data_IF_537052248969
#
_entry.id   IF_537052248969
#
_cell.length_a   1.000
_cell.length_b   1.000
_cell.length_c   1.000
_cell.angle_alpha   90.00
_cell.angle_beta   90.00
_cell.angle_gamma   90.00
#
_symmetry.space_group_name_H-M   'P 1'
#
loop_
_entity.id
_entity.type
_entity.pdbx_description
1 polymer ?
#
# COMPACT_ATOMS: atom_id res chain seq x y z
N UNK A 1 3.13 40.51 54.80
CA UNK A 1 3.54 41.90 54.73
C UNK A 1 5.24 41.68 53.83
N UNK A 2 4.89 42.13 52.56
CA UNK A 2 6.25 43.06 52.03
C UNK A 2 6.99 42.10 51.38
N UNK A 3 7.29 41.36 50.50
CA UNK A 3 8.29 40.72 50.15
C UNK A 3 8.67 41.87 48.95
N UNK A 4 8.41 42.80 48.74
CA UNK A 4 8.88 43.88 47.77
C UNK A 4 10.32 44.59 47.90
N UNK A 5 10.86 44.59 49.31
CA UNK A 5 12.50 44.99 49.38
C UNK A 5 13.53 44.49 49.17
N UNK A 6 13.14 42.91 49.45
CA UNK A 6 14.29 42.42 49.02
C UNK A 6 14.64 41.78 47.06
N UNK A 7 13.71 41.94 46.43
CA UNK A 7 13.67 42.41 45.09
C UNK A 7 14.30 44.15 44.62
N UNK A 8 14.21 44.65 45.71
CA UNK A 8 15.04 46.25 44.92
C UNK A 8 16.39 46.29 44.60
N UNK A 9 16.70 45.42 46.71
CA UNK A 9 18.63 45.47 46.85
C UNK A 9 18.92 44.11 45.37
N UNK A 10 18.34 43.60 45.63
CA UNK A 10 18.69 42.61 44.31
C UNK A 10 19.71 43.02 42.79
N UNK A 11 18.56 43.92 42.16
CA UNK A 11 18.76 45.25 41.00
C UNK A 11 19.51 45.88 41.67
N UNK A 12 20.12 46.69 42.69
CA UNK A 12 21.08 47.55 43.00
C UNK A 12 22.42 46.92 43.11
N UNK A 13 22.42 45.70 43.45
CA UNK A 13 23.62 44.89 43.54
C UNK A 13 24.06 44.46 42.06
N UNK A 14 23.53 44.29 41.39
CA UNK A 14 23.97 43.69 39.85
C UNK A 14 25.06 45.26 39.22
N UNK A 15 25.01 46.44 40.12
CA UNK A 15 25.57 47.41 39.60
C UNK A 15 27.31 47.01 40.33
N UNK A 16 27.35 46.20 41.00
CA UNK A 16 28.74 46.01 42.04
C UNK A 16 29.73 45.01 41.42
N UNK A 17 30.88 45.18 41.51
CA UNK A 17 31.56 44.29 40.97
C UNK A 17 31.60 42.81 41.73
N UNK A 18 31.42 41.42 41.02
CA UNK A 18 31.68 40.33 41.28
C UNK A 18 32.43 40.32 42.43
N UNK A 19 32.67 40.36 43.93
CA UNK A 19 33.48 39.94 44.21
C UNK A 19 33.53 40.31 45.61
N UNK A 20 32.82 41.51 46.07
CA UNK A 20 32.79 42.36 46.52
C UNK A 20 31.97 42.07 48.07
N UNK A 21 31.02 41.25 48.32
CA UNK A 21 29.88 41.37 49.45
C UNK A 21 29.41 39.72 49.79
N UNK A 22 30.21 38.62 49.34
CA UNK A 22 29.84 37.26 49.18
C UNK A 22 30.10 36.42 50.82
N UNK A 23 30.97 37.34 51.04
CA UNK A 23 31.25 36.83 52.41
C UNK A 23 30.57 37.27 53.72
N UNK A 24 29.95 38.12 53.65
CA UNK A 24 29.03 39.33 54.54
C UNK A 24 27.81 38.93 55.23
N UNK A 25 27.40 38.00 53.95
CA UNK A 25 25.78 37.42 53.96
C UNK A 25 26.06 36.13 54.35
N UNK A 26 26.94 35.06 53.78
CA UNK A 26 27.16 33.85 54.34
C UNK A 26 27.32 34.00 55.87
N UNK A 27 27.73 34.58 56.86
CA UNK A 27 27.61 34.70 58.18
C UNK A 27 26.47 34.64 59.11
N UNK A 28 25.57 36.01 58.44
CA UNK A 28 24.20 36.23 59.27
C UNK A 28 23.26 34.95 59.09
N UNK A 29 23.30 33.88 58.19
CA UNK A 29 21.84 32.78 58.35
C UNK A 29 22.58 31.45 59.20
N UNK A 30 23.60 31.39 59.38
CA UNK A 30 24.09 30.63 60.34
C UNK A 30 23.60 30.78 61.55
N UNK A 31 22.36 30.95 61.90
CA UNK A 31 21.65 31.34 62.97
C UNK A 31 20.14 31.47 62.83
N UNK A 32 19.56 30.54 61.67
CA UNK A 32 18.03 29.66 62.43
C UNK A 32 17.71 28.52 61.32
N UNK A 33 17.23 27.66 62.12
CA UNK A 33 16.55 26.58 61.93
C UNK A 33 16.86 25.81 60.17
N UNK A 34 16.64 24.24 60.39
CA UNK A 34 16.21 23.53 59.10
C UNK A 34 15.58 23.77 57.91
N UNK A 35 14.92 24.75 57.88
CA UNK A 35 14.38 25.34 56.21
C UNK A 35 15.04 25.96 55.77
N UNK A 36 16.79 26.65 56.10
CA UNK A 36 17.53 27.42 55.65
C UNK A 36 18.49 26.49 54.47
N UNK A 37 18.79 25.43 55.00
CA UNK A 37 19.46 24.68 53.64
C UNK A 37 18.67 24.35 52.17
N UNK A 38 17.23 24.53 52.23
CA UNK A 38 17.03 24.20 50.72
C UNK A 38 16.91 25.35 49.94
N UNK A 39 16.98 26.50 50.76
CA UNK A 39 17.56 27.80 50.06
C UNK A 39 18.53 28.25 49.96
N UNK A 40 19.63 27.75 51.30
CA UNK A 40 20.88 27.78 50.52
C UNK A 40 21.54 26.76 49.33
N UNK A 41 20.86 25.69 49.33
CA UNK A 41 21.33 24.90 48.04
C UNK A 41 20.94 25.32 46.95
N UNK A 42 19.62 26.00 46.71
CA UNK A 42 19.36 26.63 45.60
C UNK A 42 19.89 28.26 45.41
N UNK A 43 20.39 28.60 46.32
CA UNK A 43 20.70 29.42 46.02
C UNK A 43 22.73 29.62 45.71
N UNK A 44 23.29 28.69 46.30
CA UNK A 44 24.79 28.10 46.24
C UNK A 44 24.42 27.40 44.75
N UNK A 45 23.46 26.76 44.00
CA UNK A 45 23.25 26.33 42.84
C UNK A 45 23.07 27.50 41.88
N UNK A 46 22.20 28.32 42.34
CA UNK A 46 22.18 29.44 41.35
C UNK A 46 23.06 30.58 41.12
N UNK A 47 24.53 30.27 41.96
CA UNK A 47 25.76 31.17 41.92
C UNK A 47 25.90 30.01 41.26
N UNK A 48 25.98 28.89 41.23
CA UNK A 48 27.42 28.11 40.24
C UNK A 48 26.66 27.98 38.93
N UNK A 49 25.50 28.60 38.44
CA UNK A 49 25.03 28.61 37.19
C UNK A 49 25.49 29.91 36.74
N UNK A 50 26.08 30.73 37.35
CA UNK A 50 26.65 32.34 36.35
C UNK A 50 27.29 31.83 35.18
N UNK A 51 26.94 32.07 33.61
CA UNK A 51 28.21 32.02 32.83
C UNK A 51 29.05 32.47 32.86
N UNK A 52 30.49 31.98 33.13
CA UNK A 52 31.58 32.55 32.90
C UNK A 52 31.73 33.56 31.80
N UNK A 53 32.12 34.90 32.69
CA UNK A 53 32.30 36.01 31.39
C UNK A 53 33.51 35.47 30.70
N UNK A 54 33.56 35.17 29.35
CA UNK A 54 34.72 35.30 28.65
C UNK A 54 35.70 36.44 29.21
N UNK A 55 37.01 35.61 29.58
CA UNK A 55 37.39 37.05 29.83
C UNK A 55 38.15 37.30 28.50
N UNK A 56 38.04 38.53 27.95
CA UNK A 56 38.42 39.23 26.97
C UNK A 56 40.41 39.01 26.76
N UNK A 57 40.70 38.84 26.01
CA UNK A 57 41.97 38.58 26.02
C UNK A 57 42.95 40.06 26.19
N UNK A 58 43.85 40.05 27.04
CA UNK A 58 44.31 41.36 27.22
C UNK A 58 45.23 41.77 26.21
N UNK A 59 45.54 43.32 25.73
CA UNK A 59 46.56 43.50 24.40
C UNK A 59 48.22 43.17 24.96
N UNK A 60 48.76 42.58 24.02
CA UNK A 60 49.63 42.57 24.39
C UNK A 60 50.93 42.38 22.97
N UNK A 61 50.81 43.54 22.56
CA UNK A 61 50.92 43.75 21.00
C UNK A 61 50.50 43.25 20.13
N UNK A 62 51.39 41.72 20.16
CA UNK A 62 51.49 40.84 19.23
C UNK A 62 50.38 39.79 19.54
N UNK A 63 49.46 39.28 19.25
CA UNK A 63 48.00 38.57 19.46
C UNK A 63 48.19 37.61 17.88
N UNK A 64 47.69 35.87 18.37
CA UNK A 64 47.63 35.34 17.43
C UNK A 64 45.79 34.70 17.60
N UNK A 65 45.32 35.55 16.94
CA UNK A 65 43.94 35.12 16.52
C UNK A 65 43.59 33.90 16.01
N UNK A 66 42.85 32.68 17.13
CA UNK A 66 42.20 31.64 16.55
C UNK A 66 41.88 31.60 15.68
N UNK A 67 41.94 30.16 14.44
CA UNK A 67 40.57 29.92 13.32
C UNK A 67 39.59 29.89 14.12
N UNK A 68 38.27 30.44 12.96
CA UNK A 68 37.36 30.56 13.41
C UNK A 68 37.23 31.72 14.78
N UNK A 69 37.82 32.06 14.91
CA UNK A 69 37.54 33.58 15.80
C UNK A 69 37.80 34.85 15.14
N UNK A 70 36.65 35.74 15.58
CA UNK A 70 36.61 37.52 15.14
C UNK A 70 37.01 38.27 16.23
N UNK A 71 38.18 38.87 16.63
CA UNK A 71 38.25 39.85 17.02
C UNK A 71 38.21 40.75 16.94
N UNK A 72 36.97 42.07 17.11
CA UNK A 72 36.76 43.75 17.19
C UNK A 72 37.43 44.48 18.08
N UNK A 73 38.38 45.39 17.65
CA UNK A 73 38.93 46.33 18.61
C UNK A 73 38.55 47.68 18.18
N UNK A 74 39.05 48.51 19.44
CA UNK A 74 38.69 49.97 19.43
C UNK A 74 39.63 50.27 19.69
N UNK A 75 39.99 51.42 18.92
CA UNK A 75 40.77 52.67 18.93
C UNK A 75 40.40 53.51 19.92
N UNK A 76 40.67 53.94 20.81
CA UNK A 76 40.34 55.18 21.59
C UNK A 76 38.74 54.95 22.02
N UNK A 77 37.87 54.11 21.61
CA UNK A 77 36.71 53.92 22.02
C UNK A 77 35.79 53.76 20.87
N UNK A 78 36.42 54.18 19.87
CA UNK A 78 36.27 54.11 18.08
C UNK A 78 36.26 52.81 17.98
N UNK A 79 35.79 51.80 17.00
CA UNK A 79 35.88 51.02 15.95
C UNK A 79 36.82 51.50 14.99
N UNK A 80 37.47 50.28 15.16
CA UNK A 80 38.70 50.42 14.16
C UNK A 80 38.60 49.63 12.74
N UNK A 81 39.05 48.25 13.48
CA UNK A 81 39.31 47.06 12.16
C UNK A 81 38.61 46.22 13.29
N UNK A 82 38.28 44.38 12.19
CA UNK A 82 37.88 43.29 12.94
C UNK A 82 39.19 42.40 12.78
N UNK A 83 39.85 41.93 13.17
CA UNK A 83 41.15 41.05 13.12
C UNK A 83 40.45 39.68 12.73
N UNK A 84 41.19 39.38 11.79
CA UNK A 84 40.98 37.78 11.39
C UNK A 84 42.15 37.06 11.62
N UNK A 85 41.73 35.99 11.47
CA UNK A 85 42.60 34.20 12.07
C UNK A 85 44.12 34.39 11.38
N UNK A 86 45.17 34.32 12.63
CA UNK A 86 46.26 34.81 12.45
C UNK A 86 47.46 35.52 12.99
N UNK A 87 48.48 36.18 12.59
CA UNK A 87 49.18 37.49 13.24
C UNK A 87 48.35 38.58 13.50
N UNK A 88 48.02 39.14 14.72
CA UNK A 88 47.77 40.37 14.44
C UNK A 88 48.17 41.41 15.52
N UNK A 89 48.82 42.86 15.36
CA UNK A 89 49.54 43.36 15.90
C UNK A 89 49.09 44.36 15.72
N UNK A 90 48.54 44.72 17.81
CA UNK A 90 47.79 45.79 18.39
C UNK A 90 49.21 46.70 18.69
N UNK A 91 48.07 48.13 19.20
CA UNK A 91 49.30 48.93 19.56
C UNK A 91 48.88 49.36 21.19
N UNK A 92 49.53 49.07 21.93
CA UNK A 92 49.26 49.03 23.07
C UNK A 92 48.75 50.27 23.42
N UNK A 93 47.90 50.53 24.77
CA UNK A 93 47.25 51.68 25.57
C UNK A 93 45.98 52.61 24.44
N UNK A 94 45.93 52.00 23.17
CA UNK A 94 45.41 53.10 22.15
C UNK A 94 44.54 52.01 21.83
N UNK A 95 44.86 50.25 21.03
CA UNK A 95 43.67 49.78 20.81
C UNK A 95 44.01 48.77 21.86
N UNK A 96 42.19 48.81 21.91
CA UNK A 96 41.57 47.59 22.60
C UNK A 96 40.83 46.34 22.51
N UNK A 97 40.93 45.02 22.58
CA UNK A 97 39.99 44.37 22.35
C UNK A 97 38.67 44.06 22.92
N UNK A 98 37.42 44.49 22.45
CA UNK A 98 36.23 45.10 22.97
C UNK A 98 35.49 43.87 22.99
N UNK A 99 35.39 43.18 22.02
CA UNK A 99 34.37 42.29 21.61
C UNK A 99 35.25 40.78 20.93
N UNK A 100 35.12 39.18 21.12
CA UNK A 100 35.07 38.64 20.69
C UNK A 100 33.91 37.45 20.49
N UNK A 101 33.87 37.21 18.81
CA UNK A 101 33.01 36.68 18.54
C UNK A 101 34.07 35.17 17.95
N UNK A 102 32.72 33.80 17.97
CA UNK A 102 33.08 32.94 17.17
C UNK A 102 32.15 32.99 15.99
N UNK A 103 33.20 32.53 15.18
CA UNK A 103 32.59 32.68 13.62
C UNK A 103 31.74 30.83 13.40
N UNK A 104 32.06 29.85 14.08
CA UNK A 104 31.86 28.66 14.36
C UNK A 104 30.38 28.71 14.30
N UNK A 105 29.81 27.67 14.22
CA UNK A 105 28.21 27.18 14.17
C UNK A 105 27.62 26.65 15.41
N UNK A 106 27.07 27.59 16.29
CA UNK A 106 26.44 26.82 17.43
C UNK A 106 25.31 26.74 18.01
N UNK A 107 24.66 25.89 18.37
CA UNK A 107 23.42 25.10 18.58
C UNK A 107 22.88 26.07 20.18
N UNK A 108 22.14 26.78 19.79
CA UNK A 108 21.43 27.19 21.03
C UNK A 108 20.02 26.71 21.34
N UNK A 109 19.32 26.16 22.36
CA UNK A 109 18.00 25.69 22.52
C UNK A 109 16.85 26.47 23.10
N UNK A 110 15.70 26.82 21.79
CA UNK A 110 14.77 27.46 22.42
C UNK A 110 14.17 27.22 23.16
N UNK A 111 13.59 27.48 24.41
CA UNK A 111 12.76 26.60 25.80
C UNK A 111 11.84 27.31 25.33
N UNK A 112 10.62 26.11 25.70
CA UNK A 112 9.75 25.22 25.65
C UNK A 112 8.27 26.79 25.51
N UNK A 113 7.45 26.62 24.56
CA UNK A 113 6.54 27.51 24.66
C UNK A 113 5.30 27.44 24.20
N UNK A 114 3.85 27.75 24.28
CA UNK A 114 2.74 27.48 24.07
C UNK A 114 2.44 28.31 23.16
N UNK A 115 1.83 27.93 21.84
CA UNK A 115 1.42 28.60 20.86
C UNK A 115 -0.25 27.96 20.53
N UNK A 116 -0.93 28.41 19.67
CA UNK A 116 -2.45 28.30 19.82
C UNK A 116 -2.33 28.05 18.26
N UNK A 117 -2.91 27.08 17.19
CA UNK A 117 -2.67 27.35 16.04
C UNK A 117 -4.36 27.49 15.29
N UNK A 118 -4.08 27.35 14.20
CA UNK A 118 -5.35 28.15 13.55
C UNK A 118 -6.61 27.54 14.04
N UNK A 119 -6.65 26.26 13.86
CA UNK A 119 -8.02 25.26 14.28
C UNK A 119 -8.15 25.47 16.07
N UNK A 120 -7.63 26.57 16.88
CA UNK A 120 -7.42 26.65 18.32
C UNK A 120 -7.33 25.83 18.74
N UNK A 121 -6.27 24.90 18.35
CA UNK A 121 -5.31 23.92 19.69
C UNK A 121 -4.80 24.60 20.62
N UNK A 122 -4.77 24.84 21.35
CA UNK A 122 -3.16 24.97 22.43
C UNK A 122 -2.03 23.81 22.04
N UNK A 123 -0.30 24.24 21.81
CA UNK A 123 0.46 23.53 21.31
C UNK A 123 1.41 23.67 22.91
N UNK A 124 2.22 22.97 23.10
CA UNK A 124 4.22 22.89 23.45
C UNK A 124 4.54 22.70 22.78
N UNK A 125 5.89 23.33 22.06
CA UNK A 125 6.77 23.53 21.02
C UNK A 125 7.88 23.79 21.92
N UNK A 126 9.06 22.81 21.13
CA UNK A 126 10.51 23.47 21.49
C UNK A 126 11.22 23.47 20.40
N UNK A 127 12.66 23.98 20.35
CA UNK A 127 13.45 23.31 19.57
C UNK A 127 14.48 23.77 19.46
N UNK A 128 15.71 23.57 18.86
CA UNK A 128 16.73 24.26 18.62
C UNK A 128 17.28 24.97 17.86
N UNK A 129 17.33 25.94 17.49
CA UNK A 129 18.15 26.90 16.42
C UNK A 129 19.94 26.76 16.46
N UNK A 130 20.82 26.55 14.96
CA UNK A 130 21.62 26.47 14.58
C UNK A 130 21.89 27.55 13.93
N UNK A 131 23.16 29.04 14.19
CA UNK A 131 23.14 29.89 13.35
C UNK A 131 24.66 30.15 13.58
N UNK A 132 25.34 31.00 13.08
CA UNK A 132 26.80 31.40 12.93
C UNK A 132 26.58 32.96 12.74
N UNK A 133 28.11 33.47 13.35
CA UNK A 133 27.96 34.71 13.10
C UNK A 133 28.52 34.72 11.74
N UNK A 134 28.41 35.97 10.98
CA UNK A 134 28.73 36.23 9.78
C UNK A 134 29.23 37.64 9.65
N UNK A 135 28.95 38.58 10.51
CA UNK A 135 29.58 40.15 10.61
C UNK A 135 29.65 39.83 12.30
N UNK A 136 30.71 40.62 12.75
CA UNK A 136 31.41 40.15 13.65
C UNK A 136 31.14 41.68 14.23
N UNK A 137 31.32 42.79 13.18
CA UNK A 137 30.89 43.93 13.66
C UNK A 137 29.65 44.36 13.60
N UNK A 138 28.84 43.69 12.93
CA UNK A 138 27.29 44.28 12.92
C UNK A 138 26.50 43.00 14.29
N UNK A 139 27.17 41.99 14.73
CA UNK A 139 27.11 41.41 15.85
C UNK A 139 27.61 41.75 17.17
N UNK A 140 28.54 42.59 17.39
CA UNK A 140 29.17 43.20 18.40
C UNK A 140 28.39 44.45 18.59
N UNK A 141 27.90 45.52 17.42
CA UNK A 141 27.44 46.91 17.79
C UNK A 141 26.16 46.88 17.52
N UNK A 142 25.65 45.54 16.57
CA UNK A 142 24.14 46.27 16.46
C UNK A 142 22.90 45.90 17.30
N UNK A 143 23.78 45.20 18.29
CA UNK A 143 22.39 44.82 19.72
C UNK A 143 23.25 44.15 20.82
N UNK A 144 23.04 44.49 21.99
CA UNK A 144 23.13 44.10 23.32
C UNK A 144 23.69 43.19 23.44
N UNK A 145 22.95 42.20 22.78
CA UNK A 145 22.91 40.59 22.93
C UNK A 145 22.85 39.65 22.10
N UNK A 146 23.22 39.55 21.22
CA UNK A 146 22.89 39.60 19.83
C UNK A 146 22.54 37.70 19.88
N UNK A 147 23.18 36.85 21.42
CA UNK A 147 22.28 35.33 20.96
C UNK A 147 21.02 35.40 21.66
N UNK A 148 20.94 36.35 22.88
CA UNK A 148 19.77 36.74 23.24
C UNK A 148 18.36 36.90 22.55
N UNK A 149 18.61 37.97 21.76
CA UNK A 149 17.76 38.49 20.97
C UNK A 149 17.40 38.12 19.71
N UNK A 150 18.49 36.95 19.26
CA UNK A 150 18.31 36.06 18.39
C UNK A 150 16.96 34.82 18.58
N UNK A 151 17.83 34.45 20.39
CA UNK A 151 16.50 33.79 20.98
C UNK A 151 15.25 33.75 20.98
N UNK A 152 15.28 35.12 21.44
CA UNK A 152 13.50 35.89 21.10
C UNK A 152 13.47 36.10 19.88
N UNK A 153 13.84 36.58 18.97
CA UNK A 153 12.76 36.41 17.69
C UNK A 153 13.00 34.97 17.30
N UNK A 154 13.25 33.91 17.35
CA UNK A 154 13.25 32.70 17.15
C UNK A 154 11.70 32.02 17.58
N UNK A 155 11.53 32.54 19.09
CA UNK A 155 10.77 32.17 19.82
C UNK A 155 9.43 32.76 19.34
N UNK A 156 9.04 34.01 19.17
CA UNK A 156 8.34 34.91 18.40
C UNK A 156 7.98 34.86 16.89
N UNK A 157 9.19 34.25 16.45
CA UNK A 157 8.82 33.87 14.02
C UNK A 157 7.90 32.34 14.80
N UNK A 158 8.61 31.51 15.72
CA UNK A 158 7.83 29.92 16.00
C UNK A 158 6.44 30.41 16.16
N UNK A 159 6.04 31.36 17.02
CA UNK A 159 4.65 31.27 17.60
C UNK A 159 3.98 31.70 16.43
N UNK A 160 4.65 32.57 15.71
CA UNK A 160 3.92 33.78 14.56
C UNK A 160 3.12 32.58 13.49
N UNK A 161 4.29 31.67 13.15
CA UNK A 161 4.30 30.43 11.78
C UNK A 161 2.81 29.22 12.52
N UNK A 162 3.42 29.05 13.60
CA UNK A 162 2.49 28.14 14.21
C UNK A 162 1.04 28.06 14.48
N UNK A 163 0.77 29.90 14.48
CA UNK A 163 -0.92 30.25 14.32
C UNK A 163 -1.47 30.17 13.30
N UNK A 164 -0.56 30.06 12.32
CA UNK A 164 -0.90 30.26 10.54
C UNK A 164 -1.28 28.87 9.93
N UNK A 165 -1.01 27.39 10.43
CA UNK A 165 -0.84 26.39 10.69
C UNK A 165 -2.21 25.97 11.56
N UNK A 166 -3.16 24.51 10.79
CA UNK A 166 -3.74 23.83 11.44
C UNK A 166 -2.49 22.67 12.40
N UNK A 167 -3.28 22.08 12.96
CA UNK A 167 -3.18 21.22 14.44
C UNK A 167 -1.86 20.28 13.01
N UNK A 168 -3.19 19.55 12.36
CA UNK A 168 -2.09 18.13 10.98
C UNK A 168 -1.47 18.94 10.21
N UNK A 169 -1.25 20.04 9.52
CA UNK A 169 -0.44 20.47 9.21
C UNK A 169 1.06 20.56 9.76
N UNK A 170 0.79 21.08 10.92
CA UNK A 170 2.25 21.32 11.65
C UNK A 170 2.76 19.98 12.37
N UNK A 171 2.35 18.95 12.24
CA UNK A 171 2.72 17.47 12.58
C UNK A 171 3.15 16.68 11.20
N UNK A 172 2.10 17.21 10.16
CA UNK A 172 2.75 16.21 8.87
C UNK A 172 3.60 16.87 8.01
N UNK A 173 3.65 18.39 8.19
CA UNK A 173 4.70 19.44 7.24
C UNK A 173 6.06 20.25 7.98
N UNK A 174 6.94 19.40 9.05
CA UNK A 174 7.82 20.01 9.91
C UNK A 174 8.82 20.65 9.25
N UNK A 175 8.75 20.23 8.18
CA UNK A 175 9.96 20.54 6.97
C UNK A 175 9.98 21.88 6.23
N UNK A 176 8.69 22.12 6.05
CA UNK A 176 7.98 23.54 5.77
C UNK A 176 8.36 24.20 6.70
N UNK A 177 7.67 24.18 7.85
CA UNK A 177 7.87 25.18 9.01
C UNK A 177 9.20 25.90 9.19
N UNK A 178 9.80 24.45 9.28
CA UNK A 178 11.29 24.72 9.47
C UNK A 178 12.14 25.61 8.31
N UNK A 179 11.45 25.35 7.27
CA UNK A 179 12.13 26.55 6.38
C UNK A 179 11.51 27.74 6.29
N UNK A 180 10.22 27.67 6.91
CA UNK A 180 9.61 29.30 6.78
C UNK A 180 10.57 30.00 7.96
N UNK A 181 10.29 29.58 9.61
CA UNK A 181 10.78 29.56 10.61
C UNK A 181 12.30 30.25 10.22
N UNK A 182 13.33 29.59 9.53
CA UNK A 182 14.75 29.94 9.17
C UNK A 182 14.73 31.24 8.13
N UNK A 183 13.55 31.47 7.42
CA UNK A 183 14.13 32.38 6.38
C UNK A 183 13.15 34.13 7.40
N UNK A 184 11.96 33.77 7.93
CA UNK A 184 11.72 34.68 8.47
C UNK A 184 12.94 35.35 9.69
N UNK A 185 13.67 34.11 10.52
CA UNK A 185 14.57 34.76 11.18
C UNK A 185 15.55 35.75 10.65
N UNK A 186 15.78 34.91 9.45
CA UNK A 186 17.19 35.74 8.34
C UNK A 186 16.94 37.33 7.82
N UNK A 187 15.40 37.20 7.78
CA UNK A 187 15.11 38.07 7.66
C UNK A 187 15.51 39.51 8.30
N UNK A 188 15.18 39.02 9.75
CA UNK A 188 15.49 40.09 10.51
C UNK A 188 16.93 40.32 11.45
N UNK A 189 17.57 39.15 11.27
CA UNK A 189 18.61 38.78 12.08
C UNK A 189 20.14 39.61 10.84
N UNK A 190 19.70 39.79 9.83
CA UNK A 190 20.83 40.07 9.01
C UNK A 190 21.21 41.72 9.90
N UNK A 191 20.25 42.63 10.49
CA UNK A 191 20.82 43.51 11.51
C UNK A 191 21.73 43.52 11.90
N UNK A 192 22.09 42.06 12.49
CA UNK A 192 22.63 41.81 14.07
C UNK A 192 23.59 41.02 13.55
N UNK A 193 24.30 40.33 11.93
CA UNK A 193 25.30 39.56 11.68
C UNK A 193 25.28 38.84 11.46
N UNK A 194 23.94 37.78 12.26
CA UNK A 194 23.87 36.73 12.44
C UNK A 194 23.07 35.90 11.34
N UNK A 195 23.73 34.77 10.93
CA UNK A 195 22.59 33.78 9.71
C UNK A 195 22.36 32.48 10.40
N UNK A 196 21.05 32.59 10.82
CA UNK A 196 20.23 31.16 10.88
C UNK A 196 20.56 30.03 9.61
N UNK A 197 21.48 29.01 10.07
CA UNK A 197 21.32 28.16 9.12
C UNK A 197 20.41 27.12 8.88
N UNK A 198 19.91 26.41 9.88
CA UNK A 198 18.85 26.00 10.30
C UNK A 198 18.27 26.10 11.73
N UNK A 199 16.80 25.43 11.42
CA UNK A 199 15.95 25.37 12.89
C UNK A 199 15.16 24.16 12.69
N UNK A 200 15.28 23.56 13.91
CA UNK A 200 14.74 22.01 14.20
C UNK A 200 14.20 22.05 15.20
N UNK A 201 12.84 21.56 14.80
CA UNK A 201 11.86 22.00 16.36
C UNK A 201 12.07 19.88 16.90
N UNK A 202 12.18 19.98 17.95
CA UNK A 202 12.73 19.00 19.07
C UNK A 202 11.33 18.04 19.35
N UNK A 203 10.36 18.97 19.84
CA UNK A 203 9.10 18.26 20.50
C UNK A 203 7.20 18.88 20.06
N UNK A 204 6.91 18.05 19.77
CA UNK A 204 5.41 19.37 19.59
C UNK A 204 4.32 18.44 20.49
N UNK A 205 3.98 18.52 21.75
CA UNK A 205 3.15 17.82 22.08
C UNK A 205 1.39 18.86 22.47
N UNK A 206 0.39 18.70 21.68
CA UNK A 206 -0.82 18.71 22.00
C UNK A 206 -1.31 17.81 23.04
N UNK A 207 -2.21 18.46 23.70
CA UNK A 207 -3.31 18.11 24.94
C UNK A 207 -3.39 17.03 25.08
N UNK A 208 -3.33 15.53 25.61
CA UNK A 208 -4.00 14.37 25.41
C UNK A 208 -5.35 13.84 24.67
N UNK A 209 -6.49 15.12 25.40
CA UNK A 209 -7.59 15.07 25.33
C UNK A 209 -8.14 15.11 23.35
N UNK A 210 -6.91 16.08 23.41
CA UNK A 210 -7.05 16.35 21.54
C UNK A 210 -6.51 15.01 20.93
N UNK A 211 -5.29 14.49 21.45
CA UNK A 211 -5.00 13.22 20.56
C UNK A 211 -5.82 12.31 20.84
N UNK A 212 -6.07 11.62 21.67
CA UNK A 212 -7.23 10.68 21.88
C UNK A 212 -8.28 11.26 20.65
N UNK A 213 -9.18 11.99 20.71
CA UNK A 213 -10.27 12.51 19.84
C UNK A 213 -9.67 12.22 18.50
N UNK A 214 -8.40 12.31 18.16
CA UNK A 214 -7.88 12.61 16.87
C UNK A 214 -7.51 10.41 16.51
N UNK A 215 -7.25 10.02 17.66
CA UNK A 215 -6.86 8.86 17.34
C UNK A 215 -8.14 7.78 17.23
N UNK A 216 -9.34 8.53 18.19
CA UNK A 216 -10.35 8.12 17.64
C UNK A 216 -11.17 7.76 16.20
N UNK A 217 -10.91 9.44 16.17
CA UNK A 217 -11.64 9.64 14.41
C UNK A 217 -10.86 8.94 13.42
N UNK A 218 -9.18 8.66 13.45
CA UNK A 218 -8.10 7.60 12.73
C UNK A 218 -9.43 6.90 12.77
N UNK A 219 -9.38 6.02 13.98
CA UNK A 219 -9.39 4.37 13.90
C UNK A 219 -11.28 4.52 13.56
N UNK A 220 -11.87 4.94 13.65
CA UNK A 220 -13.02 4.99 13.21
C UNK A 220 -13.40 5.28 11.63
N UNK A 221 -12.88 6.04 11.41
CA UNK A 221 -12.09 6.02 9.50
C UNK A 221 -11.57 5.32 9.03
N UNK A 222 -10.63 4.70 9.81
CA UNK A 222 -10.03 3.22 9.29
C UNK A 222 -10.86 1.77 9.26
N UNK A 223 -11.66 1.66 10.61
CA UNK A 223 -13.03 0.70 10.56
C UNK A 223 -14.23 1.18 9.57
N UNK A 224 -14.18 2.61 9.09
CA UNK A 224 -15.26 2.56 8.30
C UNK A 224 -14.60 2.12 6.49
N UNK A 225 -13.27 2.31 6.21
CA UNK A 225 -12.68 1.76 5.03
C UNK A 225 -12.82 0.37 4.78
N UNK A 226 -12.26 0.19 6.19
CA UNK A 226 -11.98 -1.68 6.10
C UNK A 226 -13.68 -1.90 5.92
N UNK A 227 -14.44 -1.99 6.33
CA UNK A 227 -15.95 -2.57 6.52
C UNK A 227 -16.54 -2.11 4.88
N UNK A 228 -15.83 -1.07 4.78
CA UNK A 228 -16.33 -0.87 2.75
C UNK A 228 -15.94 -1.52 2.08
N UNK A 229 -14.23 -1.46 2.17
CA UNK A 229 -13.31 -2.64 1.20
C UNK A 229 -13.96 -4.19 1.74
N UNK A 230 -14.08 -4.82 2.54
CA UNK A 230 -14.53 -5.98 2.84
C UNK A 230 -15.66 -6.20 2.64
N UNK A 231 -16.81 -5.54 2.86
CA UNK A 231 -18.02 -5.47 1.52
C UNK A 231 -17.81 -5.42 0.12
N UNK A 232 -17.25 -4.64 -0.40
CA UNK A 232 -16.89 -4.61 -1.50
C UNK A 232 -16.38 -5.89 -2.30
N UNK A 233 -15.04 -6.52 -1.52
CA UNK A 233 -14.32 -7.89 -1.73
C UNK A 233 -15.33 -8.77 -1.47
N UNK A 234 -16.31 -8.98 -0.41
CA UNK A 234 -17.02 -10.25 -0.84
C UNK A 234 -18.47 -10.35 -1.78
N UNK A 235 -18.79 -9.59 -1.84
CA UNK A 235 -19.76 -8.84 -3.25
C UNK A 235 -18.89 -9.08 -4.60
N UNK A 236 -17.37 -8.77 -5.15
CA UNK A 236 -16.71 -9.34 -5.94
C UNK A 236 -16.24 -10.61 -5.75
N UNK A 237 -16.32 -11.27 -4.77
CA UNK A 237 -15.85 -13.05 -4.53
C UNK A 237 -16.89 -13.43 -4.99
N UNK A 238 -18.29 -13.12 -4.42
CA UNK A 238 -19.79 -13.76 -4.65
C UNK A 238 -19.93 -13.64 -6.12
N UNK A 239 -19.57 -12.69 -6.70
CA UNK A 239 -19.75 -12.54 -8.31
C UNK A 239 -19.40 -13.38 -8.88
N UNK A 240 -17.76 -13.68 -8.89
CA UNK A 240 -16.78 -14.65 -9.41
C UNK A 240 -16.97 -15.61 -9.07
N UNK A 241 -17.29 -16.40 -8.01
CA UNK A 241 -17.99 -17.56 -7.97
C UNK A 241 -19.33 -17.91 -8.80
N UNK A 242 -20.41 -16.75 -8.84
CA UNK A 242 -21.49 -17.51 -9.60
C UNK A 242 -20.73 -16.84 -10.93
N UNK A 243 -20.24 -16.49 -11.53
CA UNK A 243 -19.77 -16.41 -13.01
C UNK A 243 -19.21 -17.54 -13.36
N UNK A 244 -17.72 -18.54 -12.43
CA UNK A 244 -17.23 -19.54 -12.21
C UNK A 244 -18.78 -20.74 -12.79
N UNK A 245 -19.07 -20.52 -11.56
CA UNK A 245 -20.16 -21.79 -11.34
C UNK A 245 -21.11 -21.68 -13.23
N UNK A 246 -21.29 -20.81 -13.74
CA UNK A 246 -22.07 -20.60 -14.78
C UNK A 246 -21.36 -21.20 -15.94
N UNK A 247 -20.46 -20.63 -16.17
CA UNK A 247 -19.34 -20.87 -16.95
C UNK A 247 -19.10 -22.15 -17.09
N UNK A 248 -18.91 -22.74 -16.00
CA UNK A 248 -18.75 -24.13 -15.09
C UNK A 248 -19.61 -25.23 -15.97
N UNK A 249 -21.05 -24.75 -15.52
CA UNK A 249 -22.45 -25.26 -16.44
C UNK A 249 -22.56 -25.33 -17.54
N UNK A 250 -22.12 -24.09 -18.15
CA UNK A 250 -22.12 -24.26 -19.71
C UNK A 250 -21.52 -24.87 -20.61
N UNK A 251 -20.12 -24.87 -20.16
CA UNK A 251 -18.87 -26.20 -20.34
C UNK A 251 -19.19 -27.38 -20.19
N UNK A 252 -20.12 -27.75 -18.99
CA UNK A 252 -20.29 -29.56 -18.65
C UNK A 252 -21.66 -29.32 -19.44
N UNK A 253 -22.52 -29.05 -20.04
CA UNK A 253 -23.55 -29.24 -21.23
C UNK A 253 -23.25 -28.69 -22.46
N UNK A 254 -22.00 -28.31 -22.58
CA UNK A 254 -21.69 -28.63 -24.22
C UNK A 254 -20.49 -29.62 -24.10
N UNK A 255 -19.74 -30.08 -23.05
CA UNK A 255 -19.11 -31.24 -23.18
C UNK A 255 -19.98 -32.51 -23.31
N UNK A 256 -21.09 -32.37 -22.13
CA UNK A 256 -22.12 -33.98 -22.61
C UNK A 256 -22.50 -33.59 -24.23
N UNK A 257 -23.13 -32.71 -25.03
CA UNK A 257 -23.86 -32.65 -26.16
C UNK A 257 -22.51 -33.16 -27.19
N UNK A 258 -21.24 -32.79 -26.73
CA UNK A 258 -20.17 -32.79 -27.77
C UNK A 258 -19.82 -34.56 -27.64
N UNK A 259 -19.84 -35.17 -26.41
CA UNK A 259 -19.73 -36.74 -25.75
C UNK A 259 -21.13 -37.66 -26.52
N UNK A 260 -22.07 -37.00 -26.57
CA UNK A 260 -23.29 -37.57 -26.93
C UNK A 260 -23.42 -37.50 -28.76
N UNK A 261 -22.82 -36.51 -29.07
CA UNK A 261 -22.23 -36.30 -30.98
C UNK A 261 -21.39 -37.66 -31.01
N UNK A 262 -20.30 -37.23 -30.25
CA UNK A 262 -19.17 -38.33 -30.38
C UNK A 262 -19.40 -40.02 -30.74
N UNK A 263 -20.38 -40.07 -29.48
CA UNK A 263 -20.87 -41.51 -28.82
C UNK A 263 -21.96 -41.78 -30.15
N UNK A 264 -23.01 -41.32 -30.71
CA UNK A 264 -23.57 -41.14 -31.42
C UNK A 264 -22.44 -41.46 -32.79
N UNK A 265 -21.73 -41.05 -33.10
CA UNK A 265 -20.97 -40.62 -34.85
C UNK A 265 -20.29 -42.42 -34.54
N UNK A 266 -19.51 -42.49 -33.63
CA UNK A 266 -18.61 -43.89 -32.95
C UNK A 266 -19.42 -44.89 -33.61
N UNK A 267 -20.75 -45.04 -32.90
CA UNK A 267 -21.99 -46.25 -33.04
C UNK A 267 -22.33 -46.15 -34.09
N UNK A 268 -22.92 -45.17 -35.37
CA UNK A 268 -23.16 -45.25 -36.71
C UNK A 268 -22.22 -45.65 -37.51
N UNK A 269 -20.73 -45.34 -37.38
CA UNK A 269 -19.70 -45.35 -37.65
C UNK A 269 -19.55 -47.17 -37.49
N UNK A 270 -19.36 -47.59 -36.37
CA UNK A 270 -18.92 -49.18 -36.00
C UNK A 270 -20.51 -49.61 -36.89
N UNK A 271 -22.02 -49.61 -36.97
CA UNK A 271 -22.43 -50.04 -37.72
C UNK A 271 -22.43 -49.90 -39.16
N UNK A 272 -22.14 -49.18 -39.81
CA UNK A 272 -21.75 -48.54 -40.93
C UNK A 272 -20.46 -49.99 -41.42
N UNK A 273 -19.31 -49.74 -40.57
CA UNK A 273 -18.72 -50.78 -41.10
C UNK A 273 -18.79 -52.05 -40.66
N UNK A 274 -19.45 -52.52 -40.09
CA UNK A 274 -19.83 -53.93 -39.68
C UNK A 274 -20.88 -54.37 -41.20
N UNK A 275 -21.65 -53.38 -41.06
CA UNK A 275 -22.58 -53.76 -42.15
C UNK A 275 -22.10 -54.03 -43.90
N UNK A 276 -20.67 -52.81 -43.82
CA UNK A 276 -20.01 -53.16 -45.09
C UNK A 276 -19.28 -54.45 -44.79
N UNK A 277 -18.54 -54.91 -44.05
CA UNK A 277 -18.05 -56.35 -43.55
C UNK A 277 -18.62 -57.48 -43.87
N UNK A 278 -20.22 -57.47 -43.56
CA UNK A 278 -20.94 -58.16 -43.89
C UNK A 278 -21.51 -58.46 -45.05
N UNK A 279 -21.74 -57.26 -45.92
CA UNK A 279 -21.96 -57.27 -47.65
C UNK A 279 -21.08 -58.36 -48.11
N UNK A 280 -19.72 -57.59 -47.76
CA UNK A 280 -18.48 -58.20 -48.20
C UNK A 280 -18.20 -59.82 -47.92
N UNK A 281 -18.62 -59.86 -47.28
CA UNK A 281 -19.04 -61.37 -46.77
C UNK A 281 -19.63 -62.28 -47.31
N UNK A 282 -21.13 -61.82 -47.49
CA UNK A 282 -21.88 -61.96 -48.08
C UNK A 282 -21.77 -62.31 -49.43
N UNK A 283 -21.00 -61.32 -49.91
CA UNK A 283 -21.04 -61.29 -51.64
C UNK A 283 -19.98 -62.27 -51.75
N UNK A 284 -18.59 -62.66 -50.99
CA UNK A 284 -17.64 -64.00 -51.15
C UNK A 284 -18.40 -65.13 -50.88
N UNK A 285 -19.55 -65.10 -50.16
CA UNK A 285 -20.02 -66.55 -49.64
C UNK A 285 -21.16 -66.81 -50.88
N UNK A 286 -21.63 -65.55 -51.74
CA UNK A 286 -22.49 -66.00 -52.70
C UNK A 286 -21.52 -66.11 -53.98
N UNK A 287 -20.36 -65.74 -54.13
CA UNK A 287 -19.35 -65.95 -55.49
C UNK A 287 -18.91 -67.45 -55.17
N UNK A 288 -18.49 -67.63 -54.19
CA UNK A 288 -18.18 -69.39 -53.72
C UNK A 288 -19.06 -70.40 -54.01
N UNK A 289 -20.69 -69.72 -53.61
CA UNK A 289 -21.90 -70.94 -53.65
C UNK A 289 -21.96 -70.88 -55.40
N UNK A 290 -21.95 -69.89 -56.25
CA UNK A 290 -22.12 -70.23 -57.78
C UNK A 290 -20.92 -70.58 -58.53
N UNK A 291 -19.86 -70.90 -57.82
CA UNK A 291 -18.76 -71.63 -58.64
C UNK A 291 -18.67 -73.69 -58.32
N UNK A 292 -19.74 -74.43 -57.17
CA UNK A 292 -19.96 -74.80 -57.44
C UNK A 292 -21.33 -75.96 -57.34
N UNK A 293 -21.23 -77.25 -58.29
CA UNK A 293 -22.87 -77.53 -57.70
C UNK A 293 -23.24 -78.55 -56.72
N UNK A 294 -22.53 -78.50 -55.64
CA UNK A 294 -22.43 -78.67 -54.46
C UNK A 294 -22.57 -78.11 -53.34
N UNK A 295 -22.70 -76.53 -53.85
CA UNK A 295 -22.41 -75.52 -53.16
C UNK A 295 -23.90 -75.08 -52.21
N UNK A 296 -25.11 -75.15 -52.95
CA UNK A 296 -26.21 -75.02 -52.65
C UNK A 296 -26.92 -75.74 -51.72
N UNK A 297 -26.49 -77.19 -51.65
CA UNK A 297 -26.85 -77.64 -50.44
C UNK A 297 -26.12 -77.56 -49.34
N UNK A 298 -24.76 -77.19 -49.16
CA UNK A 298 -23.93 -76.89 -48.42
C UNK A 298 -24.68 -75.36 -47.42
N UNK A 299 -24.98 -74.77 -47.87
CA UNK A 299 -25.68 -73.30 -47.95
C UNK A 299 -26.89 -73.88 -46.97
N UNK A 300 -27.69 -74.39 -47.64
CA UNK A 300 -28.79 -75.36 -47.42
C UNK A 300 -29.02 -75.83 -45.45
N UNK A 301 -27.72 -76.59 -45.48
CA UNK A 301 -27.18 -77.09 -44.70
C UNK A 301 -27.41 -76.21 -42.94
N UNK A 302 -26.31 -75.28 -44.19
CA UNK A 302 -25.38 -74.09 -42.80
C UNK A 302 -27.10 -73.19 -42.27
N UNK A 303 -27.76 -73.06 -43.41
CA UNK A 303 -28.73 -72.07 -42.52
C UNK A 303 -29.72 -72.88 -41.57
N UNK A 304 -29.50 -73.85 -41.98
CA UNK A 304 -30.68 -75.31 -40.76
C UNK A 304 -30.02 -75.31 -39.67
N UNK A 305 -28.51 -75.42 -39.53
CA UNK A 305 -27.52 -75.21 -38.50
C UNK A 305 -28.12 -73.80 -37.20
N UNK A 306 -27.61 -73.00 -38.30
CA UNK A 306 -27.64 -71.69 -37.46
C UNK A 306 -29.13 -71.46 -36.94
N UNK A 307 -30.23 -72.07 -37.90
CA UNK A 307 -31.47 -71.73 -36.98
C UNK A 307 -31.56 -73.07 -36.02
N UNK A 308 -31.27 -74.42 -35.99
CA UNK A 308 -31.06 -74.96 -34.82
C UNK A 308 -30.61 -74.03 -33.50
N UNK A 309 -28.74 -73.70 -33.95
CA UNK A 309 -28.32 -72.68 -32.77
C UNK A 309 -29.22 -71.90 -31.67
N UNK A 310 -29.76 -70.62 -32.92
CA UNK A 310 -30.80 -69.80 -32.52
C UNK A 310 -31.15 -69.85 -31.57
N UNK A 311 -32.58 -71.42 -32.38
CA UNK A 311 -33.44 -71.77 -31.27
C UNK A 311 -33.11 -72.74 -30.24
N UNK A 312 -31.57 -73.33 -30.17
CA UNK A 312 -31.30 -73.80 -28.93
C UNK A 312 -30.73 -72.26 -28.11
N UNK A 313 -30.15 -71.28 -28.33
CA UNK A 313 -30.17 -69.53 -27.61
C UNK A 313 -31.34 -69.16 -27.11
N UNK A 314 -32.39 -69.43 -27.66
CA UNK A 314 -33.71 -68.57 -27.51
C UNK A 314 -33.89 -69.80 -25.93
N UNK A 315 -33.87 -70.98 -26.32
CA UNK A 315 -34.65 -71.88 -25.24
C UNK A 315 -33.96 -71.69 -23.99
N UNK A 316 -32.32 -70.86 -24.02
CA UNK A 316 -31.38 -70.79 -22.89
C UNK A 316 -32.31 -69.39 -22.13
N UNK A 317 -32.00 -68.33 -22.60
CA UNK A 317 -32.51 -67.10 -22.11
C UNK A 317 -33.78 -67.04 -21.71
N UNK A 318 -34.52 -67.31 -22.49
CA UNK A 318 -35.77 -66.86 -22.37
C UNK A 318 -37.15 -68.61 -21.67
N UNK A 319 -37.74 -67.91 -20.15
CA UNK A 319 -38.10 -69.60 -19.84
C UNK A 319 -39.63 -70.15 -20.03
N UNK A 320 -39.94 -69.40 -20.76
CA UNK A 320 -41.01 -69.74 -21.58
C UNK A 320 -41.18 -70.03 -22.69
N UNK A 321 -41.23 -70.76 -23.54
CA UNK A 321 -40.99 -71.86 -24.65
C UNK A 321 -42.42 -72.06 -25.27
N UNK A 322 -42.94 -71.10 -26.37
CA UNK A 322 -44.37 -72.00 -27.04
C UNK A 322 -43.75 -72.65 -28.51
N UNK A 323 -43.76 -74.05 -28.24
CA UNK A 323 -43.74 -74.98 -29.23
C UNK A 323 -44.81 -74.91 -30.04
N UNK A 324 -44.90 -74.63 -31.55
CA UNK A 324 -45.61 -74.76 -32.25
C UNK A 324 -46.13 -76.37 -32.64
N UNK A 325 -47.45 -76.48 -31.90
CA UNK A 325 -48.09 -77.74 -32.26
C UNK A 325 -48.00 -79.07 -33.32
N UNK A 326 -46.92 -79.07 -33.91
CA UNK A 326 -46.93 -79.99 -34.98
C UNK A 326 -45.39 -79.86 -35.33
N UNK A 327 -44.56 -80.06 -34.18
CA UNK A 327 -43.18 -80.95 -34.22
C UNK A 327 -42.52 -82.12 -35.01
N UNK A 328 -43.35 -82.87 -35.25
CA UNK A 328 -43.14 -83.83 -36.20
C UNK A 328 -43.38 -83.50 -37.57
N UNK A 329 -42.85 -82.73 -38.27
CA UNK A 329 -43.02 -82.92 -39.42
C UNK A 329 -41.88 -81.28 -40.08
N UNK A 330 -41.09 -81.82 -40.25
CA UNK A 330 -39.65 -80.89 -40.55
C UNK A 330 -40.06 -79.73 -41.93
N UNK A 331 -40.94 -80.42 -43.08
CA UNK A 331 -41.42 -80.05 -44.30
C UNK A 331 -42.24 -78.97 -44.38
N UNK A 332 -43.68 -78.87 -42.84
CA UNK A 332 -44.30 -77.98 -43.10
C UNK A 332 -43.41 -76.53 -42.44
N UNK A 333 -42.38 -76.77 -41.60
CA UNK A 333 -41.99 -75.86 -40.78
C UNK A 333 -40.50 -75.23 -41.67
N UNK A 334 -40.38 -75.49 -42.70
CA UNK A 334 -39.39 -75.36 -43.49
C UNK A 334 -40.39 -73.94 -44.43
N UNK A 335 -41.35 -74.67 -44.87
CA UNK A 335 -42.20 -73.82 -45.95
C UNK A 335 -43.43 -72.76 -45.13
N UNK A 336 -43.24 -72.75 -43.81
CA UNK A 336 -43.79 -71.81 -42.67
C UNK A 336 -42.87 -70.55 -43.09
N UNK A 337 -41.36 -71.21 -42.79
CA UNK A 337 -39.96 -70.12 -42.41
C UNK A 337 -39.96 -69.87 -44.06
N UNK A 338 -40.17 -70.32 -45.02
CA UNK A 338 -39.95 -69.98 -46.45
C UNK A 338 -40.79 -68.94 -47.18
N UNK A 339 -42.13 -68.84 -46.65
CA UNK A 339 -43.44 -68.37 -46.43
C UNK A 339 -43.58 -66.75 -46.00
N UNK A 340 -42.71 -66.74 -44.31
CA UNK A 340 -42.58 -65.84 -43.73
C UNK A 340 -40.75 -64.78 -44.34
N UNK A 341 -40.36 -65.49 -44.75
CA UNK A 341 -39.26 -65.39 -45.50
C UNK A 341 -39.75 -64.28 -47.04
N UNK A 342 -40.62 -64.49 -47.68
CA UNK A 342 -41.12 -64.25 -49.17
C UNK A 342 -41.94 -63.24 -48.33
N UNK A 343 -42.76 -63.11 -47.59
CA UNK A 343 -43.84 -61.81 -47.32
C UNK A 343 -43.17 -60.72 -46.35
N UNK A 344 -41.60 -61.45 -45.60
CA UNK A 344 -41.22 -59.97 -44.98
C UNK A 344 -40.05 -59.31 -46.05
N UNK A 345 -39.70 -60.36 -47.20
CA UNK A 345 -38.76 -59.87 -48.33
C UNK A 345 -39.95 -59.23 -49.72
N UNK A 346 -41.17 -59.29 -49.17
CA UNK A 346 -42.31 -58.61 -49.72
C UNK A 346 -42.60 -57.25 -49.36
N UNK A 347 -42.37 -57.17 -48.27
CA UNK A 347 -42.66 -56.15 -47.16
C UNK A 347 -41.72 -55.21 -47.13
N UNK A 348 -40.33 -55.50 -47.27
CA UNK A 348 -39.37 -54.66 -47.53
C UNK A 348 -39.13 -53.85 -48.77
N UNK A 349 -39.43 -54.87 -49.59
CA UNK A 349 -39.95 -54.12 -51.20
C UNK A 349 -40.57 -53.34 -51.22
N UNK A 350 -41.49 -52.93 -50.46
CA UNK A 350 -43.09 -52.02 -50.32
C UNK A 350 -42.35 -51.23 -49.33
N UNK A 351 -41.67 -51.15 -48.31
CA UNK A 351 -40.97 -50.44 -47.38
C UNK A 351 -40.07 -49.24 -48.55
N UNK A 352 -38.88 -50.28 -49.45
CA UNK A 352 -38.18 -49.40 -50.07
C UNK A 352 -38.63 -48.40 -51.29
N UNK A 353 -39.62 -49.22 -51.53
CA UNK A 353 -40.72 -48.55 -52.59
C UNK A 353 -41.66 -46.73 -52.09
N UNK A 354 -41.90 -46.89 -51.22
CA UNK A 354 -42.26 -46.06 -50.14
C UNK A 354 -41.47 -45.13 -49.77
N UNK A 355 -39.82 -45.54 -49.64
CA UNK A 355 -38.95 -44.85 -49.18
C UNK A 355 -38.53 -44.01 -50.12
N UNK A 356 -38.44 -44.83 -51.25
CA UNK A 356 -38.15 -44.21 -52.78
C UNK A 356 -39.41 -42.85 -53.46
N UNK A 357 -40.40 -43.27 -52.97
CA UNK A 357 -41.90 -41.87 -53.52
C UNK A 357 -41.62 -40.79 -52.43
N UNK A 358 -41.30 -41.09 -50.77
CA UNK A 358 -41.01 -40.31 -50.40
C UNK A 358 -40.08 -39.20 -50.24
N UNK A 359 -38.60 -39.82 -51.17
CA UNK A 359 -37.64 -39.41 -51.55
C UNK A 359 -38.08 -38.08 -53.00
N UNK A 360 -38.10 -38.91 -53.66
CA UNK A 360 -38.96 -38.26 -55.38
C UNK A 360 -39.78 -37.33 -55.39
N UNK A 361 -40.93 -37.09 -53.97
CA UNK A 361 -42.01 -36.34 -53.79
C UNK A 361 -41.56 -35.07 -52.84
N UNK A 362 -40.27 -34.74 -52.22
CA UNK A 362 -39.61 -33.32 -52.02
C UNK A 362 -39.26 -32.55 -52.57
N UNK A 363 -40.20 -31.15 -53.03
CA UNK A 363 -39.41 -29.80 -53.64
C UNK A 363 -38.18 -29.77 -53.33
N UNK A 364 -37.03 -29.26 -54.06
CA UNK A 364 -35.65 -28.70 -53.45
C UNK A 364 -36.20 -27.31 -53.20
N UNK A 365 -36.19 -26.67 -51.60
CA UNK A 365 -36.52 -25.04 -51.51
C UNK A 365 -35.16 -24.66 -51.33
N UNK A 366 -34.95 -24.25 -52.56
CA UNK A 366 -33.32 -23.15 -52.57
C UNK A 366 -34.43 -21.95 -52.38
N UNK A 367 -33.84 -21.43 -50.99
CA UNK A 367 -34.17 -19.80 -50.53
C UNK A 367 -32.80 -19.52 -49.95
N UNK A 368 -32.09 -18.08 -49.44
CA UNK A 368 -31.71 -18.16 -48.62
C UNK A 368 -32.07 -17.28 -47.65
N UNK A 369 -32.09 -17.13 -46.19
CA UNK A 369 -32.90 -16.50 -45.47
C UNK A 369 -31.72 -15.02 -44.56
N UNK A 370 -32.47 -13.81 -44.60
CA UNK A 370 -31.21 -12.95 -43.63
C UNK A 370 -30.55 -12.96 -42.66
N UNK A 371 -29.86 -12.49 -42.20
CA UNK A 371 -29.23 -11.95 -41.45
C UNK A 371 -30.04 -10.37 -40.76
N UNK A 372 -30.19 -10.13 -39.85
CA UNK A 372 -30.93 -9.00 -38.94
C UNK A 372 -30.16 -9.18 -37.89
N UNK A 373 -29.20 -7.63 -37.98
CA UNK A 373 -28.47 -7.38 -36.94
C UNK A 373 -29.45 -6.27 -36.56
N UNK A 374 -29.25 -6.40 -34.92
CA UNK A 374 -29.93 -5.44 -33.87
C UNK A 374 -29.29 -4.41 -32.98
N UNK A 375 -29.14 -3.20 -33.35
CA UNK A 375 -28.44 -2.43 -33.04
C UNK A 375 -28.31 -2.42 -31.40
N UNK A 376 -27.63 -2.28 -30.56
CA UNK A 376 -27.55 -1.68 -29.03
C UNK A 376 -27.12 -0.29 -29.03
N UNK A 377 -28.30 0.45 -28.74
CA UNK A 377 -27.62 1.79 -28.56
C UNK A 377 -27.18 1.95 -26.91
N UNK A 378 -25.70 2.70 -26.98
CA UNK A 378 -25.29 3.38 -25.76
C UNK A 378 -25.46 4.72 -26.48
#
# INVERSE_FOLDING_TARGET
>A
MSLVPAFRLARRAAVLRPGALAPLYAQRALKSDSSGDDVYRNLVRGLREAPTAKRLPVNTVVKFVPQQEAWVVERMGRFSRILEPGLAVLIPFLDRIAYTQSLKEVAVEVPTQTAITQDNVTLELDGVLYYKVVDPYKAAYGVADAEFSVKQLAQTTMRAEIGQMTLDTTLAERNTLNHNIVNAINTASESWGIACLRYEIRDIHPPAKVVEAMHSQVSAERSKRAQILESEGARQSAINVAEGAKQSRILASEAEKAQQINRAMGEAEAIRQTAAAEAQAIERVAAAIRGSEAGEMAAGLHVAQQYVEAFGRIAKESNTIVVPAAANDISAVVAQAMSVFSSVAAGQRRQAERLKAKHAAQPRDDSPGGFGSEQVGH
#
